data_IF_674727945597
#
_entry.id   IF_674727945597
#
_cell.length_a   1.000
_cell.length_b   1.000
_cell.length_c   1.000
_cell.angle_alpha   90.00
_cell.angle_beta   90.00
_cell.angle_gamma   90.00
#
_symmetry.space_group_name_H-M   'P 1'
#
loop_
_entity.id
_entity.type
_entity.pdbx_description
1 polymer ?
#
# COMPACT_ATOMS: atom_id res chain seq x y z
N UNK A 1 -8.23 17.39 -3.91
CA UNK A 1 -7.01 16.72 -2.63
C UNK A 1 -6.15 16.41 -2.84
N UNK A 2 -4.81 17.56 -1.72
CA UNK A 2 -3.79 17.65 -2.04
C UNK A 2 -3.29 17.44 -0.53
N UNK A 3 -2.18 16.05 -0.86
CA UNK A 3 -1.30 15.51 -0.05
C UNK A 3 -0.62 16.42 0.26
N UNK A 4 -0.07 17.21 0.81
CA UNK A 4 0.80 17.92 1.39
C UNK A 4 1.99 17.33 2.82
N UNK A 5 3.51 17.27 2.28
CA UNK A 5 3.81 15.96 3.31
C UNK A 5 4.99 17.31 3.57
N UNK A 6 4.92 17.63 5.24
CA UNK A 6 6.59 18.22 5.30
C UNK A 6 7.46 17.52 5.88
N UNK A 7 8.51 16.70 4.99
CA UNK A 7 9.51 16.34 5.61
C UNK A 7 10.67 17.50 6.64
N UNK A 8 10.58 17.18 7.41
CA UNK A 8 11.72 17.54 8.62
C UNK A 8 12.92 17.98 8.71
N UNK A 9 13.53 16.43 8.08
CA UNK A 9 14.92 16.15 7.90
C UNK A 9 14.64 14.85 7.19
N UNK A 10 15.42 14.72 6.22
CA UNK A 10 15.72 13.87 5.32
C UNK A 10 17.08 12.44 5.73
N UNK A 11 18.24 12.87 6.47
CA UNK A 11 19.50 13.20 6.67
C UNK A 11 20.01 12.36 8.11
N UNK A 12 19.00 12.47 8.88
CA UNK A 12 19.05 11.51 10.27
C UNK A 12 17.83 10.24 10.54
N UNK A 13 17.02 10.43 9.39
CA UNK A 13 15.91 9.41 9.66
C UNK A 13 15.74 8.14 8.64
N UNK A 14 16.94 7.54 8.26
CA UNK A 14 16.96 6.27 7.25
C UNK A 14 17.66 5.26 8.47
N UNK A 15 17.95 5.82 9.46
CA UNK A 15 18.78 4.22 10.39
C UNK A 15 18.64 3.92 11.41
N UNK A 16 17.78 5.09 12.17
CA UNK A 16 17.13 4.76 13.66
C UNK A 16 15.63 4.22 14.19
N UNK A 17 15.05 4.67 13.21
CA UNK A 17 13.32 4.29 13.71
C UNK A 17 12.44 4.84 14.02
N UNK A 18 13.20 6.25 14.68
CA UNK A 18 11.86 7.24 15.52
C UNK A 18 12.29 8.18 14.13
N UNK A 19 11.08 8.61 14.24
CA UNK A 19 10.48 10.09 13.81
C UNK A 19 9.29 10.18 13.88
N UNK A 20 8.43 11.21 14.14
CA UNK A 20 6.79 12.01 14.12
C UNK A 20 6.60 12.48 13.24
N UNK A 21 5.67 12.08 12.50
CA UNK A 21 4.82 12.40 10.95
C UNK A 21 3.76 13.11 11.40
N UNK A 22 3.54 14.34 11.02
CA UNK A 22 2.77 14.81 11.16
C UNK A 22 1.60 15.12 9.61
N UNK A 23 0.70 14.29 9.88
CA UNK A 23 0.08 14.51 8.35
C UNK A 23 -1.39 15.81 8.20
N UNK A 24 -1.26 16.55 8.02
CA UNK A 24 -2.24 17.64 7.27
C UNK A 24 -3.37 16.62 6.25
N UNK A 25 -4.73 16.91 6.61
CA UNK A 25 -5.54 16.66 5.12
C UNK A 25 -6.41 17.65 5.12
N UNK A 26 -5.87 17.84 3.98
CA UNK A 26 -6.73 19.58 3.30
C UNK A 26 -8.05 19.50 2.66
N UNK A 27 -9.37 19.45 2.75
CA UNK A 27 -10.68 19.36 2.05
C UNK A 27 -10.54 20.44 1.23
N UNK A 28 -11.04 20.63 -0.09
CA UNK A 28 -11.67 21.78 -0.95
C UNK A 28 -12.41 23.00 0.01
N UNK A 29 -12.03 24.16 0.12
CA UNK A 29 -12.79 25.23 0.88
C UNK A 29 -14.32 24.99 1.02
N UNK A 30 -14.56 24.75 2.47
CA UNK A 30 -16.35 24.88 2.13
C UNK A 30 -16.43 25.04 3.97
N UNK A 31 -16.85 26.23 5.07
CA UNK A 31 -17.36 26.62 5.79
C UNK A 31 -16.06 26.38 6.99
N UNK A 32 -15.55 27.82 7.36
CA UNK A 32 -14.56 28.29 8.47
C UNK A 32 -15.75 28.13 9.54
N UNK A 33 -15.02 27.51 10.24
CA UNK A 33 -15.69 27.66 12.22
C UNK A 33 -14.69 27.90 12.99
N UNK A 34 -14.35 28.99 13.89
CA UNK A 34 -13.39 29.69 14.60
C UNK A 34 -13.68 28.90 15.70
N UNK A 35 -12.56 28.28 16.24
CA UNK A 35 -12.62 28.71 18.36
C UNK A 35 -11.48 27.91 18.52
N UNK A 36 -10.82 28.23 19.34
CA UNK A 36 -9.21 27.95 20.13
C UNK A 36 -9.01 26.63 21.12
N UNK A 37 -7.69 26.60 21.26
CA UNK A 37 -7.09 26.57 22.59
C UNK A 37 -5.70 26.11 22.29
N UNK A 38 -4.19 26.38 22.38
CA UNK A 38 -3.28 26.03 23.27
C UNK A 38 -2.70 24.81 23.90
N UNK A 39 -1.24 24.49 23.64
CA UNK A 39 -0.02 25.02 24.02
C UNK A 39 0.89 24.01 23.69
N UNK A 40 2.24 24.77 24.23
CA UNK A 40 3.14 24.33 24.54
C UNK A 40 4.48 23.62 23.36
N UNK A 41 5.08 24.64 22.60
CA UNK A 41 6.56 24.70 22.12
C UNK A 41 7.45 24.25 23.44
N UNK A 42 8.64 23.02 23.31
CA UNK A 42 9.53 23.11 23.65
C UNK A 42 10.79 22.98 22.62
N UNK A 43 11.91 24.01 23.02
CA UNK A 43 13.10 24.35 22.23
C UNK A 43 13.69 23.34 22.72
N UNK A 44 14.76 23.11 21.51
CA UNK A 44 16.31 22.20 21.06
C UNK A 44 17.05 22.37 19.92
N UNK A 45 18.31 22.95 20.79
CA UNK A 45 19.29 24.02 20.32
C UNK A 45 19.28 23.19 18.63
N UNK A 46 19.70 24.05 17.50
CA UNK A 46 20.05 24.51 15.85
C UNK A 46 21.46 24.08 16.76
N UNK A 47 22.26 23.54 16.29
CA UNK A 47 23.76 23.80 15.72
C UNK A 47 23.82 23.03 14.56
N UNK A 48 24.14 23.69 13.13
CA UNK A 48 24.57 23.43 11.93
C UNK A 48 25.25 21.71 11.78
N UNK A 49 24.62 21.14 10.42
CA UNK A 49 25.19 21.57 9.32
C UNK A 49 24.29 21.16 7.87
N UNK A 50 23.90 22.57 7.54
CA UNK A 50 23.49 22.72 6.15
C UNK A 50 24.49 22.92 5.07
N UNK A 51 24.60 21.72 4.10
CA UNK A 51 25.27 22.08 2.97
C UNK A 51 24.56 21.47 1.91
N UNK A 52 23.36 21.25 1.57
CA UNK A 52 22.82 20.30 0.84
C UNK A 52 21.43 20.60 0.23
N UNK A 53 20.58 21.94 1.02
CA UNK A 53 18.96 21.61 0.62
C UNK A 53 18.93 22.92 -1.13
N UNK A 54 19.98 23.02 -1.44
CA UNK A 54 20.22 23.81 -2.71
C UNK A 54 19.64 22.65 -4.09
N UNK A 55 19.83 21.16 -3.68
CA UNK A 55 19.16 20.65 -4.60
C UNK A 55 17.68 19.95 -4.99
N UNK A 56 16.92 20.48 -3.44
CA UNK A 56 15.37 20.25 -3.58
C UNK A 56 14.43 21.48 -4.58
N UNK A 57 15.48 22.46 -4.75
CA UNK A 57 14.38 23.49 -4.77
C UNK A 57 14.38 24.02 -6.18
N UNK A 58 14.43 22.68 -7.15
CA UNK A 58 14.07 23.16 -8.72
C UNK A 58 12.34 22.55 -9.08
N UNK A 59 11.51 23.67 -8.62
CA UNK A 59 10.34 23.43 -9.38
C UNK A 59 10.33 22.36 -10.28
N UNK A 60 10.24 21.13 -10.38
CA UNK A 60 9.70 20.24 -10.59
C UNK A 60 7.76 20.37 -11.05
N UNK A 61 7.13 21.23 -12.07
CA UNK A 61 6.05 21.10 -12.01
C UNK A 61 5.06 20.04 -11.90
N UNK A 62 4.59 19.36 -11.23
CA UNK A 62 3.45 18.23 -10.80
C UNK A 62 2.35 18.43 -11.84
N UNK A 63 2.38 18.76 -13.23
CA UNK A 63 1.15 18.41 -13.96
C UNK A 63 2.02 18.01 -15.55
N UNK A 64 2.47 16.87 -15.69
CA UNK A 64 2.01 16.57 -16.91
C UNK A 64 1.74 14.83 -16.83
N UNK A 65 0.88 14.19 -17.26
CA UNK A 65 0.32 12.79 -17.16
C UNK A 65 -0.82 12.55 -16.27
N UNK A 66 -1.78 13.61 -16.39
CA UNK A 66 -3.32 12.84 -16.44
C UNK A 66 -3.69 12.34 -18.02
N UNK A 67 -3.85 10.94 -18.18
CA UNK A 67 -4.43 10.69 -18.91
C UNK A 67 -5.56 10.87 -18.74
N UNK A 68 -6.26 11.06 -19.99
CA UNK A 68 -7.68 11.49 -19.69
C UNK A 68 -8.73 10.59 -19.28
N UNK A 69 -8.21 9.24 -18.85
CA UNK A 69 -9.15 7.82 -18.49
C UNK A 69 -8.70 7.89 -16.78
N UNK A 70 -7.93 8.89 -16.39
CA UNK A 70 -8.09 8.86 -14.88
C UNK A 70 -9.28 9.10 -13.89
N UNK A 71 -10.27 9.85 -14.30
CA UNK A 71 -10.79 10.80 -13.55
C UNK A 71 -12.37 9.54 -13.24
N UNK A 72 -12.62 8.58 -14.12
CA UNK A 72 -13.45 7.60 -13.53
C UNK A 72 -13.30 6.79 -12.83
N UNK A 73 -11.61 6.27 -13.03
CA UNK A 73 -10.80 4.91 -12.46
C UNK A 73 -11.04 5.32 -10.60
N UNK A 74 -10.70 6.61 -10.83
CA UNK A 74 -10.44 7.36 -8.99
C UNK A 74 -12.25 7.51 -8.66
N UNK A 75 -12.98 7.83 -9.07
CA UNK A 75 -14.31 8.12 -8.78
C UNK A 75 -14.98 6.57 -8.26
N UNK A 76 -14.23 5.20 -8.80
CA UNK A 76 -14.55 3.91 -8.76
C UNK A 76 -14.36 3.28 -7.43
N UNK A 77 -12.78 3.70 -6.94
CA UNK A 77 -12.10 3.28 -5.71
C UNK A 77 -12.88 3.59 -4.41
N UNK A 78 -13.26 2.55 -3.66
CA UNK A 78 -13.77 2.69 -2.52
C UNK A 78 -12.62 3.39 -1.26
N UNK A 79 -12.77 4.77 -1.56
CA UNK A 79 -11.84 5.36 -0.37
C UNK A 79 -12.19 5.74 0.89
N UNK A 80 -13.93 4.74 1.02
CA UNK A 80 -14.24 4.99 2.92
C UNK A 80 -13.85 3.30 3.41
N UNK A 81 -13.54 2.32 2.31
CA UNK A 81 -12.61 0.73 2.80
C UNK A 81 -11.19 1.60 3.15
N UNK A 82 -10.88 2.25 2.20
CA UNK A 82 -9.21 2.61 2.05
C UNK A 82 -9.08 3.42 3.04
N UNK A 83 -9.51 4.41 3.73
CA UNK A 83 -9.22 5.26 4.85
C UNK A 83 -9.76 4.67 5.56
N UNK A 84 -10.24 3.78 6.44
CA UNK A 84 -10.91 2.76 7.07
C UNK A 84 -9.59 1.94 7.44
N UNK A 85 -9.11 1.39 6.42
CA UNK A 85 -7.61 0.62 6.63
C UNK A 85 -6.31 1.23 7.27
N UNK A 86 -6.04 2.37 6.69
CA UNK A 86 -5.38 3.35 7.14
C UNK A 86 -5.45 3.91 8.63
N UNK A 87 -6.49 3.70 9.03
CA UNK A 87 -7.29 4.63 10.18
C UNK A 87 -6.62 3.44 11.37
N UNK A 88 -7.29 2.18 10.51
CA UNK A 88 -7.05 0.65 11.67
C UNK A 88 -5.77 -0.22 11.49
N UNK A 89 -4.70 0.74 10.83
CA UNK A 89 -3.30 0.24 10.79
C UNK A 89 -2.46 1.13 11.90
N UNK A 90 -3.33 1.27 12.52
CA UNK A 90 -2.24 2.63 13.54
C UNK A 90 -1.07 1.75 14.45
N UNK A 91 -1.62 0.39 14.89
CA UNK A 91 -1.04 0.00 16.10
C UNK A 91 0.26 -0.99 14.63
N UNK A 92 0.36 -0.65 13.77
CA UNK A 92 1.19 -1.09 12.74
C UNK A 92 2.26 -0.22 12.73
N UNK A 93 3.36 -0.90 11.97
CA UNK A 93 4.16 -0.06 11.39
C UNK A 93 3.78 1.11 10.37
N UNK A 94 3.31 2.41 10.59
CA UNK A 94 2.80 3.40 9.97
C UNK A 94 3.90 3.95 9.07
N UNK A 95 5.01 4.20 9.08
CA UNK A 95 6.05 4.57 8.43
C UNK A 95 5.71 3.51 7.05
N UNK A 96 5.98 2.25 7.20
CA UNK A 96 5.97 1.38 6.20
C UNK A 96 4.90 1.43 5.50
N UNK A 97 3.58 1.80 5.73
CA UNK A 97 2.67 1.48 5.06
C UNK A 97 2.25 3.28 4.67
N UNK A 98 3.03 4.22 5.20
CA UNK A 98 2.43 5.85 4.33
C UNK A 98 3.54 5.25 2.95
N UNK A 99 5.26 4.84 3.47
CA UNK A 99 5.72 4.62 2.16
C UNK A 99 5.45 3.86 1.44
N UNK A 100 4.48 2.85 1.27
CA UNK A 100 4.46 1.44 0.45
C UNK A 100 3.34 2.28 -0.50
N UNK A 101 1.99 3.31 0.18
CA UNK A 101 1.13 3.49 -0.62
C UNK A 101 1.53 4.57 -1.54
N UNK A 102 2.79 5.21 -1.20
CA UNK A 102 3.14 6.03 -2.24
C UNK A 102 4.50 5.50 -2.70
N UNK A 103 4.73 4.40 -2.90
CA UNK A 103 5.63 4.03 -3.71
C UNK A 103 7.08 4.51 -3.56
N UNK A 104 6.84 4.74 -2.30
CA UNK A 104 8.47 5.15 -1.83
C UNK A 104 9.36 4.72 -0.65
N UNK A 105 8.82 2.86 -1.19
CA UNK A 105 9.90 2.19 -0.31
C UNK A 105 11.17 2.54 -0.35
N UNK A 106 12.82 2.20 0.66
CA UNK A 106 13.56 2.55 -0.25
C UNK A 106 14.14 0.88 -0.59
N UNK A 107 13.62 0.60 -1.55
CA UNK A 107 13.98 -0.52 -2.64
C UNK A 107 15.13 -0.64 -3.18
N UNK A 108 15.77 -0.96 -3.80
CA UNK A 108 17.27 -0.64 -4.63
C UNK A 108 17.23 0.26 -5.71
N UNK A 109 16.33 0.33 -6.64
CA UNK A 109 16.42 1.48 -7.51
C UNK A 109 15.67 2.99 -7.04
N UNK A 110 15.48 2.92 -6.03
CA UNK A 110 15.15 4.51 -5.20
C UNK A 110 16.44 4.62 -4.56
N UNK A 111 16.80 3.66 -3.48
CA UNK A 111 18.13 4.01 -2.76
C UNK A 111 19.42 4.35 -3.12
N UNK A 112 19.58 3.96 -4.62
CA UNK A 112 20.70 3.51 -4.96
C UNK A 112 20.29 5.28 -6.16
N UNK A 113 19.85 6.14 -6.55
CA UNK A 113 19.77 7.71 -6.91
C UNK A 113 20.30 8.38 -5.72
N UNK A 114 20.19 8.02 -4.55
CA UNK A 114 21.18 8.43 -3.63
C UNK A 114 22.61 9.10 -3.71
N UNK A 115 23.07 7.29 -3.65
CA UNK A 115 24.44 7.42 -3.72
C UNK A 115 24.78 5.71 -4.10
N UNK A 116 24.76 4.99 -5.19
CA UNK A 116 24.86 4.11 -6.31
C UNK A 116 26.34 3.38 -5.45
N UNK A 117 27.61 3.87 -5.24
CA UNK A 117 28.57 3.01 -4.42
C UNK A 117 28.11 2.40 -3.21
N UNK A 118 27.19 3.19 -2.26
CA UNK A 118 26.89 2.51 -1.11
C UNK A 118 25.68 1.82 -0.50
N UNK A 119 24.38 2.25 -2.14
CA UNK A 119 23.42 1.29 -1.92
C UNK A 119 22.87 0.51 -3.25
N UNK A 120 23.52 -0.07 -3.33
CA UNK A 120 23.13 -0.66 -4.86
C UNK A 120 21.70 -0.82 -5.24
N UNK A 121 21.60 -0.72 -6.69
CA UNK A 121 20.13 -0.85 -7.23
C UNK A 121 19.66 -2.22 -7.09
N UNK A 122 20.51 -3.54 -7.05
CA UNK A 122 20.48 -4.92 -7.11
C UNK A 122 19.60 -5.44 -5.85
N UNK A 123 18.74 -6.45 -6.20
CA UNK A 123 17.97 -6.98 -5.03
C UNK A 123 18.88 -7.74 -4.24
N UNK A 124 18.00 -7.55 -2.77
CA UNK A 124 19.21 -8.13 -1.74
C UNK A 124 19.08 -9.73 -1.66
N UNK A 125 18.50 -10.14 -2.23
CA UNK A 125 17.55 -12.03 -2.41
C UNK A 125 17.80 -12.43 -3.93
N UNK A 126 18.08 -11.73 -4.75
CA UNK A 126 18.00 -12.51 -6.21
C UNK A 126 18.82 -12.17 -6.86
N UNK A 127 19.48 -12.31 -8.12
CA UNK A 127 20.42 -11.60 -9.29
C UNK A 127 19.81 -10.64 -9.92
N UNK A 128 18.22 -9.89 -9.62
CA UNK A 128 17.85 -9.14 -10.49
C UNK A 128 18.66 -7.66 -9.93
N UNK A 129 19.33 -6.99 -11.24
CA UNK A 129 20.31 -6.01 -10.85
C UNK A 129 19.36 -4.65 -10.23
N UNK A 130 17.97 -4.60 -10.51
CA UNK A 130 17.53 -3.40 -10.30
C UNK A 130 16.00 -4.25 -9.68
N UNK A 131 16.52 -3.48 -7.98
CA UNK A 131 15.03 -3.96 -7.17
C UNK A 131 13.96 -2.85 -7.52
N UNK A 132 12.62 -2.55 -7.75
CA UNK A 132 12.01 -1.55 -8.24
C UNK A 132 10.45 -1.82 -7.03
N UNK A 133 9.49 -1.14 -6.66
CA UNK A 133 8.65 -1.42 -6.08
C UNK A 133 7.83 -2.78 -6.40
N UNK A 134 7.62 -3.07 -7.73
CA UNK A 134 7.15 -4.67 -8.22
C UNK A 134 8.24 -5.91 -7.80
N UNK A 135 9.10 -5.42 -8.05
CA UNK A 135 9.67 -6.77 -7.56
C UNK A 135 10.33 -6.54 -6.52
N UNK A 136 9.86 -5.86 -5.34
CA UNK A 136 10.17 -5.77 -3.86
C UNK A 136 8.49 -7.25 -3.99
N UNK A 137 7.26 -7.25 -4.16
CA UNK A 137 6.81 -7.85 -4.50
C UNK A 137 6.57 -9.40 -5.04
N UNK A 138 7.19 -9.36 -6.23
CA UNK A 138 7.41 -10.12 -7.28
C UNK A 138 8.76 -11.26 -7.27
N UNK A 139 9.56 -11.19 -5.96
CA UNK A 139 11.15 -11.22 -5.86
C UNK A 139 11.07 -12.94 -6.03
N UNK A 140 11.52 -13.69 -7.31
CA UNK A 140 11.62 -15.18 -7.39
C UNK A 140 12.81 -15.94 -6.68
N UNK A 141 13.29 -15.46 -5.31
CA UNK A 141 13.81 -15.63 -4.52
C UNK A 141 12.79 -16.93 -3.96
N UNK A 142 13.65 -18.36 -3.33
CA UNK A 142 12.21 -19.19 -2.66
C UNK A 142 11.92 -18.88 -1.37
N UNK A 143 12.58 -17.97 -0.81
CA UNK A 143 11.72 -17.53 0.73
C UNK A 143 10.59 -16.57 -0.05
N UNK A 144 11.49 -15.47 -0.30
CA UNK A 144 9.84 -14.20 -1.27
C UNK A 144 9.15 -14.96 -1.59
N UNK A 145 9.43 -15.97 -2.50
CA UNK A 145 7.83 -16.69 -3.23
C UNK A 145 6.61 -17.55 -2.22
N UNK A 146 7.86 -18.13 -1.08
CA UNK A 146 6.64 -18.47 0.24
C UNK A 146 5.88 -17.11 0.66
N UNK A 147 6.25 -16.06 0.76
CA UNK A 147 4.67 -15.33 1.05
C UNK A 147 3.84 -15.49 0.02
N UNK A 148 3.86 -15.33 -1.18
CA UNK A 148 3.05 -15.36 -1.96
C UNK A 148 1.97 -16.41 -1.62
N UNK A 149 2.71 -17.67 -1.31
CA UNK A 149 1.93 -19.18 -1.30
C UNK A 149 1.26 -18.71 0.59
N UNK A 150 1.51 -17.75 1.52
CA UNK A 150 1.36 -17.50 2.34
C UNK A 150 0.09 -16.57 2.94
N UNK A 151 0.21 -15.40 1.85
CA UNK A 151 -0.70 -14.44 1.76
C UNK A 151 -2.14 -15.80 1.06
N UNK A 152 -1.88 -15.76 0.05
CA UNK A 152 -2.73 -16.47 -1.06
C UNK A 152 -3.84 -17.31 0.21
N UNK A 153 -3.12 -18.19 0.88
CA UNK A 153 -3.47 -18.88 2.16
C UNK A 153 -4.86 -18.12 3.16
N UNK A 154 -3.69 -17.41 3.12
CA UNK A 154 -4.36 -16.05 4.79
C UNK A 154 -5.32 -15.43 4.19
N UNK A 155 -5.51 -15.03 2.91
CA UNK A 155 -6.51 -14.64 2.38
C UNK A 155 -8.00 -15.50 2.59
N UNK A 156 -7.85 -16.81 1.68
CA UNK A 156 -8.53 -17.62 1.48
C UNK A 156 -9.32 -17.82 2.83
N UNK A 157 -8.57 -18.45 3.94
CA UNK A 157 -9.11 -18.83 5.00
C UNK A 157 -9.84 -17.89 5.79
N UNK A 158 -9.12 -16.12 5.45
CA UNK A 158 -9.79 -14.84 6.10
C UNK A 158 -11.51 -14.99 5.28
N UNK A 159 -11.17 -14.79 3.89
CA UNK A 159 -12.87 -14.41 3.45
C UNK A 159 -13.88 -16.27 3.45
N UNK A 160 -13.05 -16.89 3.89
CA UNK A 160 -14.16 -18.12 4.50
C UNK A 160 -14.53 -17.74 5.59
N UNK A 161 -13.79 -17.43 7.20
CA UNK A 161 -14.32 -17.17 8.06
C UNK A 161 -15.00 -15.67 8.30
N UNK A 162 -15.52 -15.37 7.17
CA UNK A 162 -16.37 -14.12 7.20
C UNK A 162 -17.41 -14.30 6.13
N UNK A 163 -17.42 -15.33 5.78
CA UNK A 163 -19.09 -15.56 4.97
C UNK A 163 -18.79 -14.57 3.69
N UNK A 164 -17.71 -14.54 2.94
CA UNK A 164 -17.49 -14.11 1.26
C UNK A 164 -17.75 -14.64 0.42
N UNK A 165 -18.53 -14.07 -0.40
CA UNK A 165 -19.48 -14.33 -1.89
C UNK A 165 -17.95 -15.05 -2.34
N UNK A 166 -18.34 -16.91 -2.68
CA UNK A 166 -17.47 -17.59 -3.34
C UNK A 166 -16.66 -17.27 -4.69
N UNK A 167 -17.44 -16.24 -5.52
CA UNK A 167 -17.01 -15.80 -6.50
C UNK A 167 -16.07 -14.62 -6.55
N UNK A 168 -16.34 -13.76 -5.42
CA UNK A 168 -15.83 -12.76 -4.86
C UNK A 168 -14.56 -12.95 -4.76
N UNK A 169 -14.53 -13.88 -3.79
CA UNK A 169 -12.97 -14.60 -3.30
C UNK A 169 -12.09 -14.92 -4.19
N UNK A 170 -13.03 -15.61 -5.41
CA UNK A 170 -11.81 -16.40 -6.88
C UNK A 170 -11.68 -15.45 -7.60
N UNK A 171 -12.46 -14.24 -7.62
CA UNK A 171 -11.81 -12.84 -8.41
C UNK A 171 -10.92 -12.93 -7.91
N UNK A 172 -10.73 -12.63 -6.65
CA UNK A 172 -10.07 -11.44 -5.61
C UNK A 172 -8.15 -12.28 -5.95
N UNK A 173 -8.54 -13.71 -5.82
CA UNK A 173 -7.18 -15.18 -5.87
C UNK A 173 -6.93 -14.69 -7.17
N UNK A 174 -8.03 -14.21 -7.88
CA UNK A 174 -7.46 -14.63 -9.64
C UNK A 174 -6.62 -13.44 -9.86
N UNK A 175 -7.34 -12.19 -9.18
CA UNK A 175 -6.55 -10.56 -9.79
C UNK A 175 -5.24 -10.47 -8.69
N UNK A 176 -5.05 -11.74 -7.76
CA UNK A 176 -3.75 -11.34 -7.14
C UNK A 176 -2.83 -11.90 -7.62
N UNK A 177 -3.07 -12.97 -8.40
CA UNK A 177 -2.45 -14.14 -9.13
C UNK A 177 -1.59 -13.42 -10.82
N UNK A 178 -2.49 -12.79 -10.59
CA UNK A 178 -2.63 -11.82 -12.39
C UNK A 178 -1.95 -10.89 -12.26
N UNK A 179 -1.83 -10.02 -10.93
CA UNK A 179 -1.11 -9.18 -10.82
C UNK A 179 0.61 -9.91 -10.49
N UNK A 180 0.98 -10.46 -9.51
CA UNK A 180 1.82 -10.87 -8.89
C UNK A 180 3.13 -11.80 -9.86
N UNK A 181 2.16 -13.10 -10.67
CA UNK A 181 2.33 -14.16 -11.71
C UNK A 181 2.28 -13.30 -12.97
N UNK A 182 1.61 -12.39 -13.34
CA UNK A 182 1.24 -12.30 -15.08
C UNK A 182 0.43 -13.32 -15.47
N UNK A 183 -0.17 -14.15 -14.75
CA UNK A 183 -1.62 -14.92 -14.87
C UNK A 183 -2.77 -14.46 -15.89
N UNK A 184 -3.34 -15.09 -16.56
CA UNK A 184 -4.46 -14.53 -16.70
C UNK A 184 -5.59 -14.60 -16.51
N UNK A 185 -5.82 -13.69 -16.04
CA UNK A 185 -7.92 -13.89 -15.06
C UNK A 185 -9.44 -14.81 -16.36
N UNK A 186 -9.22 -15.85 -15.72
CA UNK A 186 -10.35 -16.83 -16.30
C UNK A 186 -11.59 -15.84 -16.14
N UNK A 187 -11.59 -15.02 -17.49
CA UNK A 187 -12.91 -14.45 -17.88
C UNK A 187 -14.29 -15.26 -17.68
N UNK A 188 -13.97 -15.99 -18.42
CA UNK A 188 -15.38 -17.19 -18.98
C UNK A 188 -15.70 -18.31 -17.85
N UNK A 189 -15.21 -18.16 -16.00
CA UNK A 189 -15.53 -18.83 -15.05
C UNK A 189 -15.83 -17.04 -14.28
N UNK A 190 -15.72 -15.94 -14.60
CA UNK A 190 -16.52 -15.15 -13.84
C UNK A 190 -18.09 -14.98 -14.15
N UNK A 191 -18.60 -14.81 -13.14
CA UNK A 191 -19.90 -14.98 -13.31
C UNK A 191 -20.76 -13.67 -13.52
N UNK A 192 -21.68 -13.29 -14.61
CA UNK A 192 -22.11 -12.17 -14.86
C UNK A 192 -22.57 -11.12 -13.82
N UNK A 193 -23.04 -11.56 -13.09
CA UNK A 193 -23.07 -10.81 -11.62
C UNK A 193 -21.81 -10.13 -11.30
N UNK A 194 -21.21 -10.29 -11.48
CA UNK A 194 -19.69 -10.24 -10.97
C UNK A 194 -18.65 -9.16 -11.89
N UNK A 195 -19.32 -9.53 -13.09
CA UNK A 195 -18.44 -8.76 -14.66
C UNK A 195 -18.55 -6.87 -14.59
N UNK A 196 -19.15 -6.20 -14.71
CA UNK A 196 -19.10 -4.99 -14.04
C UNK A 196 -17.84 -5.24 -12.54
N UNK A 197 -17.60 -5.57 -11.78
CA UNK A 197 -16.66 -5.86 -10.57
C UNK A 197 -15.42 -5.76 -11.43
N UNK A 198 -15.10 -7.01 -12.20
CA UNK A 198 -14.17 -7.25 -12.92
C UNK A 198 -13.76 -5.97 -13.61
N UNK A 199 -14.54 -5.67 -14.59
CA UNK A 199 -14.46 -4.56 -15.79
C UNK A 199 -13.64 -2.83 -14.55
N UNK A 200 -14.61 -2.70 -13.42
CA UNK A 200 -13.92 -1.58 -12.44
C UNK A 200 -12.62 -1.96 -12.04
N UNK A 201 -12.53 -3.07 -11.40
CA UNK A 201 -10.62 -3.12 -11.63
C UNK A 201 -10.08 -3.01 -11.94
N UNK A 202 -10.19 -3.62 -13.22
CA UNK A 202 -9.47 -3.78 -14.26
C UNK A 202 -8.94 -2.86 -14.41
N UNK A 203 -9.96 -1.42 -14.63
CA UNK A 203 -9.95 0.03 -15.51
C UNK A 203 -9.04 0.94 -13.86
N UNK A 204 -9.55 0.37 -13.04
CA UNK A 204 -8.46 0.64 -11.52
C UNK A 204 -6.74 0.25 -11.69
N UNK A 205 -6.86 -1.00 -11.91
CA UNK A 205 -5.56 -1.39 -12.08
C UNK A 205 -5.67 -2.45 -11.03
N UNK A 206 -4.98 -3.46 -11.08
CA UNK A 206 -4.17 -4.75 -10.26
C UNK A 206 -3.12 -4.74 -9.36
N UNK A 207 -2.37 -3.83 -9.94
CA UNK A 207 -1.31 -3.15 -9.26
C UNK A 207 -1.92 -2.57 -7.89
N UNK A 208 -2.89 -1.66 -7.71
CA UNK A 208 -3.41 -0.68 -6.88
C UNK A 208 -3.86 -1.78 -5.85
N UNK A 209 -4.54 -2.94 -6.72
CA UNK A 209 -5.28 -3.98 -5.49
C UNK A 209 -4.69 -4.14 -3.95
N UNK A 210 -2.96 -4.53 -4.15
CA UNK A 210 -2.23 -4.28 -3.06
C UNK A 210 -1.92 -3.00 -2.33
N UNK A 211 -2.46 -2.12 -3.04
CA UNK A 211 -2.25 -0.84 -2.11
C UNK A 211 -3.48 -0.05 -1.68
N UNK A 212 -4.49 -1.07 -1.27
CA UNK A 212 -6.09 -1.14 -1.02
C UNK A 212 -6.71 -0.55 -1.67
N UNK A 213 -6.81 0.08 -3.03
CA UNK A 213 -7.22 0.87 -3.91
C UNK A 213 -8.49 -0.04 -4.75
N UNK A 214 -9.59 -0.49 -4.04
CA UNK A 214 -10.17 -1.43 -4.55
C UNK A 214 -11.61 -0.80 -4.97
N UNK A 215 -12.31 -1.36 -5.96
CA UNK A 215 -13.60 -0.93 -6.69
C UNK A 215 -14.79 -0.92 -5.41
N UNK A 216 -15.22 0.04 -5.53
CA UNK A 216 -16.23 0.09 -4.52
C UNK A 216 -17.77 -0.94 -4.72
N UNK A 217 -17.45 -1.72 -5.93
CA UNK A 217 -18.50 -2.89 -6.28
C UNK A 217 -18.35 -4.16 -5.22
N UNK A 218 -16.80 -3.89 -5.10
CA UNK A 218 -16.39 -5.34 -4.08
C UNK A 218 -17.46 -5.27 -2.99
N UNK A 219 -17.28 -3.92 -2.17
CA UNK A 219 -18.33 -4.06 -0.86
C UNK A 219 -19.56 -4.09 -1.23
N UNK A 220 -20.46 -3.57 -2.05
CA UNK A 220 -22.16 -3.72 -2.80
C UNK A 220 -22.03 -5.12 -3.30
N UNK A 221 -21.41 -6.06 -3.54
CA UNK A 221 -21.20 -7.52 -4.05
C UNK A 221 -21.67 -8.02 -2.86
N UNK A 222 -20.99 -8.13 -1.86
CA UNK A 222 -20.72 -8.74 -0.67
C UNK A 222 -21.96 -8.59 -0.06
N UNK A 223 -22.09 -7.32 0.21
CA UNK A 223 -23.38 -6.95 0.74
C UNK A 223 -24.79 -7.91 0.49
N UNK A 224 -24.96 -7.32 -0.79
CA UNK A 224 -26.38 -8.53 -1.57
C UNK A 224 -25.64 -9.71 -1.24
N UNK A 225 -24.79 -10.75 -1.36
CA UNK A 225 -24.64 -11.56 -1.57
C UNK A 225 -24.94 -12.20 -0.17
N UNK A 226 -25.10 -11.35 1.15
CA UNK A 226 -24.92 -11.65 2.72
C UNK A 226 -26.96 -11.74 2.24
N UNK A 227 -27.08 -10.56 1.90
CA UNK A 227 -28.66 -10.51 1.69
C UNK A 227 -29.46 -11.59 1.26
N UNK A 228 -28.80 -12.23 -0.19
CA UNK A 228 -29.25 -12.93 -0.63
C UNK A 228 -29.89 -13.92 -0.20
N UNK A 229 -28.68 -14.62 0.63
CA UNK A 229 -28.37 -16.02 1.06
C UNK A 229 -29.17 -15.68 2.48
N UNK A 230 -29.65 -15.26 3.18
CA UNK A 230 -30.28 -14.77 4.46
C UNK A 230 -28.58 -15.53 5.53
N UNK A 231 -27.58 -14.67 5.28
CA UNK A 231 -26.68 -14.96 5.69
C UNK A 231 -26.82 -13.27 6.74
N UNK A 232 -26.33 -13.80 8.13
CA UNK A 232 -26.25 -12.63 9.44
C UNK A 232 -25.31 -11.78 9.00
N UNK A 233 -25.80 -10.90 8.92
CA UNK A 233 -24.94 -9.25 9.04
C UNK A 233 -24.48 -9.04 10.01
N UNK A 234 -23.04 -8.96 10.78
CA UNK A 234 -21.92 -8.77 11.25
C UNK A 234 -21.09 -8.08 11.17
N UNK A 235 -20.43 -7.13 12.08
CA UNK A 235 -19.43 -5.88 11.99
C UNK A 235 -18.22 -6.46 11.32
N UNK A 236 -18.28 -7.80 10.90
CA UNK A 236 -16.58 -8.35 10.14
C UNK A 236 -16.92 -8.86 8.68
N UNK A 237 -18.21 -8.92 8.47
CA UNK A 237 -18.94 -9.61 7.04
C UNK A 237 -19.43 -8.38 6.55
N UNK A 238 -19.83 -7.26 7.03
CA UNK A 238 -20.75 -6.38 6.17
C UNK A 238 -19.58 -5.27 5.30
N UNK A 239 -19.52 -5.09 4.22
CA UNK A 239 -19.17 -4.48 3.01
C UNK A 239 -17.88 -3.72 3.48
N UNK A 240 -18.45 -2.68 4.05
CA UNK A 240 -17.29 -1.42 4.84
C UNK A 240 -16.00 -2.20 5.41
N UNK A 241 -16.36 -2.81 6.82
CA UNK A 241 -15.62 -4.03 8.04
C UNK A 241 -14.52 -5.07 6.83
N UNK A 242 -15.47 -6.05 5.89
CA UNK A 242 -15.01 -6.91 5.35
C UNK A 242 -13.75 -6.58 4.02
N UNK A 243 -14.14 -5.35 3.43
CA UNK A 243 -12.97 -5.05 2.83
C UNK A 243 -11.72 -4.20 3.32
N UNK A 244 -12.36 -3.18 4.37
CA UNK A 244 -10.93 -2.97 5.41
C UNK A 244 -10.34 -3.93 5.78
N UNK A 245 -10.61 -5.07 6.60
CA UNK A 245 -10.35 -5.93 7.00
C UNK A 245 -9.43 -6.87 6.29
N UNK A 246 -9.75 -7.07 4.64
CA UNK A 246 -8.40 -7.75 3.84
C UNK A 246 -7.82 -6.87 3.22
N UNK A 247 -8.11 -5.59 2.89
CA UNK A 247 -6.76 -4.79 3.12
C UNK A 247 -6.03 -4.73 3.83
N UNK A 248 -6.19 -4.49 5.07
CA UNK A 248 -5.18 -4.63 6.47
C UNK A 248 -4.66 -5.85 6.44
N UNK A 249 -4.83 -7.15 6.39
CA UNK A 249 -4.33 -8.04 6.44
C UNK A 249 -3.52 -8.13 5.01
N UNK A 250 -3.31 -7.89 3.72
CA UNK A 250 -3.03 -7.74 2.72
C UNK A 250 -1.74 -6.74 3.11
N UNK A 251 -1.72 -5.71 3.87
CA UNK A 251 -0.85 -4.89 4.52
C UNK A 251 0.14 -5.22 5.43
N UNK A 252 -0.47 -6.28 6.42
CA UNK A 252 0.39 -6.80 7.28
C UNK A 252 1.28 -7.54 6.63
N UNK A 253 0.68 -8.94 5.12
CA UNK A 253 1.48 -9.52 4.79
C UNK A 253 2.43 -8.44 3.92
N UNK A 254 2.18 -7.43 3.30
CA UNK A 254 3.44 -6.75 2.45
C UNK A 254 4.20 -6.48 3.68
N UNK A 255 4.31 -6.16 4.68
CA UNK A 255 5.30 -5.40 5.68
C UNK A 255 5.94 -6.00 6.17
N UNK A 256 5.38 -7.65 6.57
CA UNK A 256 6.28 -9.09 7.03
C UNK A 256 7.03 -9.17 5.47
N UNK A 257 6.84 -9.26 4.28
CA UNK A 257 7.60 -9.23 3.36
C UNK A 257 8.88 -7.92 3.21
N UNK A 258 8.72 -6.90 3.60
CA UNK A 258 8.98 -5.66 3.63
C UNK A 258 10.36 -6.38 4.81
N UNK A 259 10.09 -6.52 6.07
CA UNK A 259 10.94 -7.21 6.89
C UNK A 259 11.95 -8.54 6.56
N UNK A 260 11.27 -9.28 5.68
CA UNK A 260 12.18 -10.25 5.11
C UNK A 260 12.99 -9.89 4.05
N UNK A 261 12.86 -9.16 3.17
CA UNK A 261 13.73 -7.94 2.48
C UNK A 261 14.47 -7.68 3.11
N UNK A 262 14.50 -6.87 4.19
CA UNK A 262 15.54 -5.71 5.19
C UNK A 262 16.36 -6.68 5.54
N UNK A 263 16.08 -8.21 6.19
CA UNK A 263 16.99 -8.93 7.02
C UNK A 263 17.86 -9.38 5.58
N UNK A 264 17.81 -9.65 4.62
CA UNK A 264 18.40 -10.22 3.44
C UNK A 264 19.55 -8.85 3.04
N UNK A 265 19.39 -7.67 3.53
CA UNK A 265 20.15 -6.90 2.94
C UNK A 265 20.97 -6.12 4.00
N UNK A 266 20.43 -6.67 5.40
CA UNK A 266 21.50 -6.02 6.46
C UNK A 266 21.94 -6.90 7.25
N UNK A 267 21.29 -8.40 7.14
CA UNK A 267 21.88 -9.31 7.78
C UNK A 267 23.13 -10.24 7.14
N UNK A 268 23.31 -9.60 5.87
CA UNK A 268 24.80 -9.83 5.14
C UNK A 268 26.20 -8.25 5.82
N UNK A 269 25.63 -7.84 6.38
CA UNK A 269 26.29 -6.26 6.98
C UNK A 269 27.33 -7.04 8.47
N UNK A 270 26.56 -8.17 8.65
CA UNK A 270 27.02 -8.19 10.49
C UNK A 270 28.11 -9.47 10.09
N UNK A 271 27.63 -9.97 9.32
CA UNK A 271 28.98 -11.14 8.88
C UNK A 271 30.42 -10.85 8.52
N UNK A 272 30.33 -9.94 7.20
CA UNK A 272 31.65 -8.96 7.11
C UNK A 272 32.27 -8.31 8.25
N UNK A 273 31.87 -8.42 9.34
CA UNK A 273 32.86 -7.47 10.49
C UNK A 273 32.83 -8.19 11.49
N UNK A 274 32.79 -9.97 11.24
CA UNK A 274 33.78 -11.12 12.29
C UNK A 274 35.07 -11.08 11.92
#
# INVERSE_FOLDING_TARGET
>A
MRFHIEVIDIDAAFLEGENEIRLFMEFPDGTEDHSSSSKRTRSISQKRCRPWLSALNKNIPITTLVDDSFPTAFADIDWQSHERSVNTFKDGPHIFLVKFLHGWLPVGKLVSRYNPIKYPSACPSCDEPVEDSKHFLTCPNPERRKWHATLTTSLRHRCESVDTDPALLDLLLWGLNHWLQSAPIPAHRVPERISHLLHSQTTIGWDNFLLGRWSKHWTTLQLQYLQRNHIEVKNKNHGLSWSSNIIRLMWDHCYKEWTTRNKARHGKDAEDKA
#
